data_IF_824780468474
#
_entry.id   IF_824780468474
#
_cell.length_a   1.000
_cell.length_b   1.000
_cell.length_c   1.000
_cell.angle_alpha   90.00
_cell.angle_beta   90.00
_cell.angle_gamma   90.00
#
_symmetry.space_group_name_H-M   'P 1'
#
loop_
_entity.id
_entity.type
_entity.pdbx_description
1 polymer ?
#
# COMPACT_ATOMS: atom_id res chain seq x y z
N UNK A 1 12.78 -0.38 7.86
CA UNK A 1 13.32 0.00 8.49
C UNK A 1 12.61 1.10 9.77
N UNK A 2 11.37 0.62 10.04
CA UNK A 2 10.21 1.38 10.81
C UNK A 2 10.97 1.31 12.58
N UNK A 3 10.74 2.70 12.74
CA UNK A 3 11.35 3.26 14.22
C UNK A 3 9.91 3.29 15.36
N UNK A 4 10.26 2.60 16.42
CA UNK A 4 9.07 2.93 17.39
C UNK A 4 9.82 2.61 18.63
N UNK A 5 8.99 3.08 19.92
CA UNK A 5 9.68 2.49 21.52
C UNK A 5 9.38 1.54 21.41
N UNK A 6 10.20 0.66 22.18
CA UNK A 6 9.86 -0.31 22.69
C UNK A 6 9.22 -0.06 24.47
N UNK A 7 8.25 -0.96 24.55
CA UNK A 7 6.79 -0.50 25.63
C UNK A 7 7.64 -0.93 27.30
N UNK A 8 8.59 -1.94 26.86
CA UNK A 8 9.40 -2.14 28.20
C UNK A 8 10.40 -1.37 28.63
N UNK A 9 11.29 -0.95 27.90
CA UNK A 9 12.80 -0.27 28.39
C UNK A 9 12.23 1.04 28.01
N UNK A 10 11.45 1.56 27.32
CA UNK A 10 11.61 3.16 26.49
C UNK A 10 12.58 3.30 25.66
N UNK A 11 13.17 2.22 24.99
CA UNK A 11 14.31 2.97 24.39
C UNK A 11 14.04 3.24 22.63
N UNK A 12 14.57 3.69 22.09
CA UNK A 12 13.97 3.97 20.00
C UNK A 12 14.53 2.62 19.58
N UNK A 13 13.59 1.89 19.28
CA UNK A 13 14.07 0.80 18.35
C UNK A 13 13.70 0.70 16.77
N UNK A 14 14.61 0.35 16.13
CA UNK A 14 14.11 0.08 14.59
C UNK A 14 13.81 -1.37 14.63
N UNK A 15 12.89 -1.68 13.90
CA UNK A 15 12.48 -3.26 13.13
C UNK A 15 12.47 -2.83 11.47
N UNK A 16 13.12 -4.03 11.53
CA UNK A 16 13.21 -4.25 9.62
C UNK A 16 12.52 -5.75 9.60
N UNK A 17 11.00 -5.15 8.61
CA UNK A 17 10.81 -6.50 8.15
C UNK A 17 11.28 -6.98 6.90
N UNK A 18 11.79 -7.72 6.50
CA UNK A 18 12.27 -8.50 5.20
C UNK A 18 11.56 -9.80 4.85
N UNK A 19 10.55 -9.25 4.03
CA UNK A 19 9.98 -10.02 3.32
C UNK A 19 10.09 -10.86 1.85
N UNK A 20 11.57 -10.43 1.43
CA UNK A 20 11.97 -10.38 0.28
C UNK A 20 12.14 -12.07 -0.12
N UNK A 21 11.96 -13.20 0.88
CA UNK A 21 12.01 -14.39 0.67
C UNK A 21 10.30 -14.81 0.64
N UNK A 22 9.68 -13.91 0.39
CA UNK A 22 8.10 -14.71 0.61
C UNK A 22 7.77 -14.58 -0.82
N UNK A 23 7.71 -15.75 -1.64
CA UNK A 23 7.18 -16.09 -2.70
C UNK A 23 5.67 -16.19 -2.81
N UNK A 24 5.28 -15.96 -4.09
CA UNK A 24 4.02 -15.90 -5.19
C UNK A 24 3.63 -14.29 -5.48
N UNK A 25 4.05 -13.48 -5.03
CA UNK A 25 3.66 -12.00 -5.70
C UNK A 25 4.53 -12.34 -7.09
N UNK A 26 3.49 -11.82 -7.69
CA UNK A 26 3.54 -11.61 -9.15
C UNK A 26 2.97 -10.42 -9.74
N UNK A 27 2.77 -9.45 -9.06
CA UNK A 27 2.74 -7.51 -9.74
C UNK A 27 2.72 -7.43 -7.91
N UNK A 28 3.67 -6.05 -8.11
CA UNK A 28 3.67 -4.92 -7.08
C UNK A 28 3.67 -3.70 -6.99
N UNK A 29 2.69 -2.92 -7.15
CA UNK A 29 2.81 -1.39 -7.22
C UNK A 29 2.19 -0.20 -6.07
N UNK A 30 2.51 0.85 -6.00
CA UNK A 30 2.04 1.80 -5.76
C UNK A 30 1.45 2.49 -6.77
N UNK A 31 -0.30 3.01 -6.64
CA UNK A 31 -0.68 4.08 -7.00
C UNK A 31 -0.82 5.14 -6.46
N UNK A 32 -0.62 6.24 -6.98
CA UNK A 32 -0.55 7.65 -7.40
C UNK A 32 -1.76 8.46 -7.71
N UNK A 33 -2.51 9.37 -7.80
CA UNK A 33 -3.33 10.30 -8.33
C UNK A 33 -2.65 10.65 -9.35
N UNK A 34 -2.83 11.53 -10.66
CA UNK A 34 -1.89 12.61 -11.09
C UNK A 34 -1.75 13.46 -11.04
N UNK A 35 -1.65 14.18 -9.72
CA UNK A 35 -1.73 15.37 -8.95
C UNK A 35 -0.22 14.91 -8.01
N UNK A 36 -0.01 13.96 -7.72
CA UNK A 36 0.71 13.84 -6.92
C UNK A 36 2.18 13.22 -7.46
N UNK A 37 2.25 12.89 -8.88
CA UNK A 37 3.31 11.84 -9.60
C UNK A 37 4.65 12.39 -9.70
N UNK A 38 4.56 13.61 -9.55
CA UNK A 38 5.79 14.63 -9.16
C UNK A 38 6.35 14.05 -8.05
N UNK A 39 5.97 13.97 -6.56
CA UNK A 39 6.16 13.77 -5.54
C UNK A 39 6.93 11.85 -5.69
N UNK A 40 8.43 11.49 -6.18
CA UNK A 40 8.90 10.31 -5.78
C UNK A 40 8.65 9.25 -4.20
N UNK A 41 8.56 9.71 -3.49
CA UNK A 41 8.94 9.00 -2.20
C UNK A 41 7.49 8.39 -2.20
N UNK A 42 5.97 8.58 -2.75
CA UNK A 42 4.87 8.34 -2.26
C UNK A 42 4.92 7.12 -3.63
N UNK A 43 5.69 6.18 -3.67
CA UNK A 43 5.99 5.41 -4.76
C UNK A 43 6.98 4.71 -4.06
N UNK A 44 7.86 5.09 -3.30
CA UNK A 44 8.57 4.18 -2.62
C UNK A 44 8.06 3.50 -1.11
N UNK A 45 7.68 1.95 -1.11
CA UNK A 45 6.70 1.34 -0.28
C UNK A 45 7.05 1.93 1.53
N UNK A 46 8.50 1.89 1.63
CA UNK A 46 9.11 1.93 2.94
C UNK A 46 8.55 3.50 3.39
N UNK A 47 9.07 4.69 2.36
CA UNK A 47 8.77 5.79 2.66
C UNK A 47 7.37 5.87 3.19
N UNK A 48 6.27 5.53 2.33
CA UNK A 48 4.93 5.68 2.75
C UNK A 48 4.49 5.34 3.59
N UNK A 49 4.74 3.99 4.20
CA UNK A 49 3.74 2.87 5.12
C UNK A 49 4.62 3.65 6.79
N UNK A 50 5.96 4.00 6.43
CA UNK A 50 6.66 4.84 7.49
C UNK A 50 6.02 5.94 7.94
N UNK A 51 5.57 6.87 6.78
CA UNK A 51 5.27 8.05 6.53
C UNK A 51 3.51 8.25 7.51
N UNK A 52 2.93 7.13 6.77
CA UNK A 52 1.38 7.00 7.30
C UNK A 52 1.72 6.74 8.72
N UNK A 53 2.33 5.84 9.38
CA UNK A 53 1.89 5.70 10.66
C UNK A 53 3.11 7.10 11.50
N UNK A 54 4.49 7.23 11.20
CA UNK A 54 4.09 8.59 11.80
C UNK A 54 3.02 9.74 11.74
N UNK A 55 2.17 9.83 10.88
CA UNK A 55 1.47 10.63 10.85
C UNK A 55 0.18 9.97 12.17
N UNK A 56 -0.02 9.03 12.17
CA UNK A 56 -1.12 8.20 12.81
C UNK A 56 -1.13 7.91 14.62
N UNK A 57 -0.71 9.28 15.21
CA UNK A 57 0.02 9.35 16.33
C UNK A 57 -1.07 8.97 17.48
N UNK A 58 -2.35 8.00 17.21
CA UNK A 58 -3.05 8.01 18.84
C UNK A 58 -3.31 6.47 18.69
N UNK A 59 -2.90 6.20 19.96
CA UNK A 59 -3.20 4.72 19.92
C UNK A 59 -3.80 3.51 19.38
N UNK A 60 -5.30 4.19 19.00
CA UNK A 60 -6.43 3.56 18.17
C UNK A 60 -6.60 4.10 16.19
N UNK A 61 -5.62 4.73 16.20
CA UNK A 61 -5.46 5.34 14.65
C UNK A 61 -5.42 4.06 13.83
N UNK A 62 -6.03 4.45 12.54
CA UNK A 62 -5.53 3.60 11.12
C UNK A 62 -4.90 3.95 10.36
N UNK A 63 -3.73 3.84 10.32
CA UNK A 63 -2.71 4.10 9.30
C UNK A 63 -3.18 4.00 8.21
N UNK A 64 -3.37 2.62 7.67
CA UNK A 64 -4.14 1.74 6.46
C UNK A 64 -5.26 0.73 6.61
N UNK A 65 -5.88 0.44 6.12
CA UNK A 65 -7.20 -0.14 5.47
C UNK A 65 -6.68 -1.22 4.62
N UNK A 66 -7.58 -2.54 4.33
CA UNK A 66 -6.84 -3.26 3.15
C UNK A 66 -8.76 -3.84 2.77
N UNK A 67 -8.66 -4.21 1.41
CA UNK A 67 -9.40 -4.90 0.78
C UNK A 67 -8.49 -6.31 -0.20
N UNK A 68 -9.01 -7.43 0.16
CA UNK A 68 -8.93 -8.34 -0.25
C UNK A 68 -10.09 -9.17 -0.95
N UNK A 69 -9.52 -9.60 -2.36
CA UNK A 69 -10.85 -10.14 -2.80
C UNK A 69 -9.81 -11.35 -3.93
N UNK A 70 -10.60 -12.67 -4.35
CA UNK A 70 -10.26 -13.30 -5.13
C UNK A 70 -10.28 -13.45 -6.78
N UNK A 71 -9.40 -13.26 -7.53
CA UNK A 71 -9.58 -13.19 -8.96
C UNK A 71 -9.84 -13.96 -10.27
N UNK A 72 -10.86 -13.82 -11.04
CA UNK A 72 -11.12 -15.03 -11.81
C UNK A 72 -10.06 -15.98 -12.42
N UNK A 73 -9.80 -17.15 -11.93
CA UNK A 73 -9.13 -17.98 -12.66
C UNK A 73 -9.19 -18.14 -14.32
N UNK A 74 -10.51 -17.74 -14.42
CA UNK A 74 -10.99 -18.02 -15.94
C UNK A 74 -10.31 -16.74 -17.33
N UNK A 75 -9.94 -16.11 -16.18
CA UNK A 75 -9.42 -14.14 -16.91
C UNK A 75 -8.07 -14.83 -16.97
N UNK A 76 -7.37 -14.32 -17.55
CA UNK A 76 -5.91 -14.60 -17.97
C UNK A 76 -5.13 -13.15 -16.86
N UNK A 77 -3.68 -14.15 -16.60
CA UNK A 77 -2.82 -13.25 -15.41
C UNK A 77 -2.61 -11.84 -15.50
N UNK A 78 -2.46 -11.13 -16.83
CA UNK A 78 -2.25 -9.99 -17.39
C UNK A 78 -3.33 -9.26 -17.24
N UNK A 79 -4.61 -9.82 -18.01
CA UNK A 79 -6.01 -9.09 -17.82
C UNK A 79 -6.53 -8.81 -16.27
N UNK A 80 -6.18 -9.58 -15.69
CA UNK A 80 -6.39 -9.42 -14.32
C UNK A 80 -5.62 -8.97 -13.65
N UNK A 81 -4.64 -8.50 -13.70
CA UNK A 81 -3.43 -7.02 -13.22
C UNK A 81 -4.20 -5.98 -13.89
N UNK A 82 -4.60 -5.80 -15.19
CA UNK A 82 -5.08 -5.20 -16.26
C UNK A 82 -6.48 -4.19 -14.94
N UNK A 83 -7.24 -5.26 -14.73
CA UNK A 83 -8.86 -5.34 -14.34
C UNK A 83 -8.31 -4.19 -12.86
N UNK A 84 -7.24 -5.11 -12.33
CA UNK A 84 -7.20 -4.66 -10.81
C UNK A 84 -6.48 -2.91 -10.81
N UNK A 85 -5.71 -2.60 -11.65
CA UNK A 85 -5.16 -1.38 -11.87
C UNK A 85 -6.56 -0.49 -12.51
N UNK A 86 -7.23 -1.16 -13.24
CA UNK A 86 -8.23 -0.05 -13.51
C UNK A 86 -9.25 0.21 -12.78
N UNK A 87 -9.59 -0.99 -11.94
CA UNK A 87 -10.71 -0.70 -10.35
C UNK A 87 -9.85 -0.07 -9.34
N UNK A 88 -8.60 -0.38 -8.87
CA UNK A 88 -7.63 0.92 -8.14
C UNK A 88 -7.69 2.44 -8.66
N UNK A 89 -7.95 2.57 -9.90
CA UNK A 89 -7.44 3.50 -10.66
C UNK A 89 -8.88 4.74 -10.46
N UNK A 90 -10.21 3.79 -10.69
CA UNK A 90 -11.57 4.49 -9.99
C UNK A 90 -12.26 4.63 -9.35
N UNK A 91 -11.69 3.71 -7.98
CA UNK A 91 -12.46 3.78 -7.24
C UNK A 91 -11.58 4.25 -5.99
N UNK A 92 -10.50 4.42 -6.35
CA UNK A 92 -9.11 4.61 -4.62
C UNK A 92 -8.79 6.10 -5.34
N UNK A 93 -7.77 5.60 -6.44
CA UNK A 93 -6.85 6.74 -6.72
C UNK A 93 -7.72 7.98 -7.24
N UNK A 94 -8.78 8.10 -7.64
CA UNK A 94 -9.60 9.21 -8.17
C UNK A 94 -9.95 10.05 -6.68
N UNK A 95 -9.71 9.55 -6.02
CA UNK A 95 -10.56 10.18 -4.74
C UNK A 95 -9.15 10.43 -3.90
N UNK A 96 -7.85 10.78 -4.45
CA UNK A 96 -6.84 10.89 -3.69
C UNK A 96 -6.30 10.41 -2.53
N UNK A 97 -6.71 8.64 -2.87
CA UNK A 97 -5.81 8.10 -2.10
C UNK A 97 -4.72 7.17 -2.59
N UNK A 98 -3.86 7.51 -1.75
CA UNK A 98 -2.76 6.16 -2.12
C UNK A 98 -2.79 4.73 -1.94
N UNK A 99 -3.22 3.98 -2.64
CA UNK A 99 -2.55 2.44 -2.63
C UNK A 99 -1.61 1.87 -2.78
N UNK A 100 -1.67 0.28 -2.03
CA UNK A 100 -0.44 -0.09 -2.16
C UNK A 100 -0.97 -2.00 -3.04
N UNK A 101 -0.63 -1.96 -4.38
CA UNK A 101 -1.31 -3.47 -4.74
C UNK A 101 0.02 -4.66 -4.87
N UNK A 102 -0.57 -5.58 -4.48
CA UNK A 102 0.01 -6.32 -4.51
C UNK A 102 -0.54 -8.04 -4.80
N UNK A 103 -0.63 -8.93 -6.11
CA UNK A 103 -1.83 -9.75 -6.36
C UNK A 103 -0.52 -11.38 -6.63
N UNK A 104 -1.46 -11.86 -5.92
CA UNK A 104 -0.62 -13.20 -5.55
C UNK A 104 -1.17 -14.55 -6.76
N UNK A 105 -0.17 -15.32 -7.20
CA UNK A 105 -0.67 -16.49 -8.22
C UNK A 105 -0.19 -17.78 -8.02
N UNK A 106 0.45 -17.50 -6.68
CA UNK A 106 1.01 -18.99 -5.86
C UNK A 106 0.02 -20.15 -5.54
N UNK A 107 -1.18 -19.70 -5.45
CA UNK A 107 -2.09 -21.13 -5.29
C UNK A 107 -2.99 -20.62 -6.85
N UNK A 108 -2.56 -21.60 -7.44
CA UNK A 108 -3.41 -21.51 -9.07
C UNK A 108 -5.11 -21.91 -8.76
N UNK A 109 -5.57 -22.27 -7.73
CA UNK A 109 -6.93 -22.25 -6.84
C UNK A 109 -7.67 -21.17 -6.66
N UNK A 110 -6.57 -19.91 -6.03
CA UNK A 110 -7.08 -18.92 -5.51
C UNK A 110 -6.16 -17.42 -5.88
N UNK A 111 -6.04 -17.30 -7.24
CA UNK A 111 -5.34 -16.16 -7.32
C UNK A 111 -6.35 -15.06 -6.51
N UNK A 112 -5.56 -14.40 -5.97
CA UNK A 112 -6.14 -13.34 -5.05
C UNK A 112 -5.03 -12.00 -4.95
N UNK A 113 -5.65 -10.81 -4.85
CA UNK A 113 -4.98 -9.11 -4.60
C UNK A 113 -5.30 -8.99 -3.33
N UNK A 114 -4.57 -8.38 -2.76
CA UNK A 114 -4.46 -7.32 -1.80
C UNK A 114 -4.24 -5.83 -2.16
N UNK A 115 -4.81 -5.15 -1.87
CA UNK A 115 -5.43 -3.57 -1.62
C UNK A 115 -4.99 -3.12 -0.31
N UNK A 116 -3.88 -2.41 0.01
CA UNK A 116 -3.77 -1.61 1.14
C UNK A 116 -3.78 -0.17 0.54
N UNK A 117 -4.27 0.38 1.35
CA UNK A 117 -4.58 1.72 1.00
C UNK A 117 -4.99 2.69 2.58
N UNK A 118 -3.95 4.15 2.02
CA UNK A 118 -4.01 4.98 3.27
C UNK A 118 -5.45 5.56 3.63
N UNK A 119 -5.71 5.12 5.24
CA UNK A 119 -7.59 6.00 5.36
C UNK A 119 -7.38 7.87 5.46
N UNK A 120 -6.41 8.53 4.42
CA UNK A 120 -6.52 9.78 4.30
C UNK A 120 -6.23 10.09 3.12
N UNK A 121 -6.61 11.27 2.33
CA UNK A 121 -6.52 11.78 1.21
C UNK A 121 -5.24 12.46 1.20
N UNK A 122 -4.32 12.58 0.41
CA UNK A 122 -3.65 13.40 -0.04
C UNK A 122 -4.18 14.99 -0.48
N UNK A 123 -3.53 15.89 0.04
CA UNK A 123 -3.61 16.92 -0.14
C UNK A 123 -2.62 18.18 -0.51
N UNK A 124 -2.45 19.00 -1.15
CA UNK A 124 -0.81 20.01 -0.96
C UNK A 124 -1.35 21.15 -0.07
N UNK A 125 -0.15 21.38 0.28
CA UNK A 125 -0.62 22.88 1.61
C UNK A 125 -0.40 23.57 0.64
N UNK A 126 -0.69 24.77 1.29
CA UNK A 126 -0.88 25.98 0.55
C UNK A 126 0.33 27.15 0.07
N UNK A 127 1.58 26.34 0.28
CA UNK A 127 2.78 26.36 0.69
C UNK A 127 3.80 25.08 -0.47
N UNK A 128 2.84 24.52 -1.10
CA UNK A 128 3.56 23.62 -2.10
C UNK A 128 4.35 22.48 -1.69
N UNK A 129 4.21 22.14 -0.13
CA UNK A 129 4.89 21.15 0.24
C UNK A 129 3.81 19.95 0.68
#
# INVERSE_FOLDING_TARGET
MYKTIDKESGEAISITYDFSKKQGVVYSKIFVSKEFQDIAWLKDRELLWNAAEARERRADSRPGAEIEFALPKEVNKEDNIRLVEEYVQKWIVSRGIVCDVNIHYDNPDNPHVHIQYLTRRLGRLENGK
#
